data_IF_556922023547
#
_entry.id   IF_556922023547
#
_cell.length_a   1.000
_cell.length_b   1.000
_cell.length_c   1.000
_cell.angle_alpha   90.00
_cell.angle_beta   90.00
_cell.angle_gamma   90.00
#
_symmetry.space_group_name_H-M   'P 1'
#
loop_
_entity.id
_entity.type
_entity.pdbx_description
1 polymer ?
#
# COMPACT_ATOMS: atom_id res chain seq x y z
N UNK A 1 -12.90 17.39 -13.78
CA UNK A 1 -13.18 17.00 -12.04
C UNK A 1 -12.38 15.58 -11.96
N UNK A 2 -11.79 16.18 -10.83
CA UNK A 2 -10.94 14.62 -10.50
C UNK A 2 -11.51 13.27 -10.42
N UNK A 3 -11.16 12.45 -10.74
CA UNK A 3 -11.83 10.67 -11.00
C UNK A 3 -10.90 9.75 -9.55
N UNK A 4 -11.68 9.28 -9.51
CA UNK A 4 -10.80 8.73 -8.07
C UNK A 4 -12.14 6.94 -7.90
N UNK A 5 -11.41 6.19 -7.20
CA UNK A 5 -11.63 5.09 -7.85
C UNK A 5 -11.97 3.90 -6.32
N UNK A 6 -11.41 4.71 -5.62
CA UNK A 6 -11.33 4.32 -4.24
C UNK A 6 -12.60 3.74 -3.84
N UNK A 7 -14.02 5.32 -3.87
CA UNK A 7 -15.00 4.82 -3.85
C UNK A 7 -16.06 4.07 -3.59
N UNK A 8 -15.70 3.11 -4.62
CA UNK A 8 -16.45 1.91 -5.05
C UNK A 8 -16.04 1.07 -5.77
N UNK A 9 -14.91 0.97 -6.12
CA UNK A 9 -13.84 0.28 -6.90
C UNK A 9 -14.20 -0.03 -8.48
N UNK A 10 -14.38 1.75 -8.83
CA UNK A 10 -14.77 2.00 -9.91
C UNK A 10 -14.61 3.56 -10.39
N UNK A 11 -14.65 3.90 -11.52
CA UNK A 11 -14.56 5.27 -11.54
C UNK A 11 -15.19 5.96 -11.23
N UNK A 12 -15.42 7.06 -10.55
CA UNK A 12 -16.47 8.37 -10.46
C UNK A 12 -15.60 9.75 -10.36
N UNK A 13 -16.54 10.47 -10.97
CA UNK A 13 -16.02 12.20 -9.88
C UNK A 13 -16.35 11.87 -8.58
N UNK A 14 -14.93 12.64 -8.26
CA UNK A 14 -14.97 12.79 -6.42
C UNK A 14 -15.50 13.58 -6.08
N UNK A 15 -16.50 14.26 -6.46
CA UNK A 15 -18.19 15.24 -6.21
C UNK A 15 -18.89 14.23 -6.12
N UNK A 16 -18.96 13.38 -7.13
CA UNK A 16 -20.06 12.79 -7.39
C UNK A 16 -19.99 11.23 -6.35
N UNK A 17 -18.36 11.15 -5.83
CA UNK A 17 -18.41 10.00 -4.90
C UNK A 17 -19.39 10.21 -3.44
N UNK A 18 -19.88 8.67 -3.36
CA UNK A 18 -20.77 8.51 -1.96
C UNK A 18 -20.11 9.10 -0.47
N UNK A 19 -18.67 8.50 -0.55
CA UNK A 19 -17.71 8.78 0.11
C UNK A 19 -16.50 10.13 0.08
N UNK A 20 -16.12 10.59 0.84
CA UNK A 20 -15.04 11.41 1.31
C UNK A 20 -14.06 11.17 0.41
N UNK A 21 -13.28 11.24 -0.67
CA UNK A 21 -12.40 10.69 -1.18
C UNK A 21 -11.21 11.67 -0.96
N UNK A 22 -9.94 11.90 -0.26
CA UNK A 22 -9.03 12.84 -0.43
C UNK A 22 -8.02 12.66 -0.91
N UNK A 23 -7.50 13.29 -2.13
CA UNK A 23 -6.63 13.01 -3.28
C UNK A 23 -5.42 13.67 -3.13
N UNK A 24 -4.18 12.83 -2.98
CA UNK A 24 -2.76 13.71 -3.24
C UNK A 24 -2.09 13.27 -4.32
N UNK A 25 -2.15 14.35 -5.36
CA UNK A 25 -1.18 14.47 -6.83
C UNK A 25 0.15 14.71 -6.37
N UNK A 26 0.66 13.68 -7.83
CA UNK A 26 2.25 13.76 -7.88
C UNK A 26 3.21 15.25 -8.04
N UNK A 27 1.98 16.00 -8.32
CA UNK A 27 2.91 17.60 -7.93
C UNK A 27 2.84 18.01 -6.51
N UNK A 28 1.89 17.57 -5.94
CA UNK A 28 2.12 17.74 -4.29
C UNK A 28 3.35 16.95 -3.99
N UNK A 29 3.90 15.76 -4.17
CA UNK A 29 5.26 15.27 -4.12
C UNK A 29 6.32 15.75 -4.39
N UNK A 30 6.27 16.56 -5.78
CA UNK A 30 7.23 17.24 -6.04
C UNK A 30 7.09 18.62 -5.58
N UNK A 31 6.40 19.05 -4.92
CA UNK A 31 6.22 20.89 -4.29
C UNK A 31 7.19 20.13 -3.02
N UNK A 32 7.12 19.21 -2.49
CA UNK A 32 7.56 18.65 -0.53
C UNK A 32 8.70 18.47 -0.73
N UNK A 33 9.64 18.17 -2.13
CA UNK A 33 10.37 17.51 -2.52
C UNK A 33 10.53 16.22 -1.43
N UNK A 34 9.45 15.37 -1.48
CA UNK A 34 9.73 13.66 -1.17
C UNK A 34 10.14 13.01 -1.90
N UNK A 35 11.61 11.98 -1.56
CA UNK A 35 11.92 10.56 -2.07
C UNK A 35 11.15 9.71 -1.36
N UNK A 36 10.25 9.51 -0.87
CA UNK A 36 9.10 8.70 -0.62
C UNK A 36 7.91 8.81 -0.07
N UNK A 37 7.03 7.93 0.05
CA UNK A 37 5.45 8.05 -0.25
C UNK A 37 5.80 8.43 1.37
N UNK A 38 5.92 7.64 2.51
CA UNK A 38 5.47 7.77 3.95
C UNK A 38 5.20 9.59 4.37
N UNK A 39 6.91 9.80 3.64
CA UNK A 39 6.80 11.23 3.98
C UNK A 39 6.35 11.86 3.62
N UNK A 40 5.68 12.04 2.41
CA UNK A 40 4.06 12.56 1.53
C UNK A 40 2.92 12.63 2.09
N UNK A 41 2.62 11.71 2.86
CA UNK A 41 1.61 11.46 3.73
C UNK A 41 1.72 12.33 4.41
N UNK A 42 2.42 12.71 5.44
CA UNK A 42 1.99 13.92 7.01
C UNK A 42 1.38 15.08 5.77
N UNK A 43 1.48 15.34 4.94
CA UNK A 43 0.77 16.66 4.12
C UNK A 43 -0.39 16.52 4.25
N UNK A 44 -0.88 15.20 4.26
CA UNK A 44 -2.73 15.24 4.61
C UNK A 44 -3.19 14.99 5.07
N UNK A 45 -4.31 16.14 5.83
CA UNK A 45 -4.86 16.66 7.23
C UNK A 45 -5.40 14.98 7.64
N UNK A 46 -5.00 14.56 9.24
CA UNK A 46 -5.74 13.53 9.41
C UNK A 46 -4.71 11.92 9.07
N UNK A 47 -3.86 12.22 8.60
CA UNK A 47 -2.98 11.07 8.92
C UNK A 47 -1.57 11.90 9.58
N UNK A 48 -1.14 10.67 9.89
CA UNK A 48 0.37 11.18 10.64
C UNK A 48 1.27 10.01 10.20
N UNK A 49 2.44 10.59 9.72
CA UNK A 49 3.79 9.22 9.89
C UNK A 49 4.50 9.22 10.76
N UNK A 50 4.76 8.66 11.41
CA UNK A 50 5.31 8.30 12.76
C UNK A 50 6.31 6.59 12.76
N UNK A 51 7.79 7.43 13.29
CA UNK A 51 8.77 6.28 12.97
C UNK A 51 8.48 5.83 14.81
N UNK A 52 8.04 4.71 14.80
CA UNK A 52 8.01 3.90 15.99
C UNK A 52 9.12 3.08 16.70
N UNK A 53 10.58 3.60 15.73
CA UNK A 53 11.89 2.92 15.85
C UNK A 53 13.08 3.91 15.52
N UNK A 54 13.76 4.48 16.30
CA UNK A 54 14.45 4.96 16.25
C UNK A 54 15.63 4.07 15.01
N UNK A 55 16.46 2.84 15.67
CA UNK A 55 17.38 2.19 15.41
C UNK A 55 16.71 1.31 13.49
N UNK A 56 15.67 1.04 13.69
CA UNK A 56 15.22 0.54 12.43
C UNK A 56 14.47 1.81 11.28
N UNK A 57 14.43 2.66 12.02
CA UNK A 57 13.66 3.75 11.02
C UNK A 57 12.76 3.30 9.84
N UNK A 58 11.75 2.47 10.59
CA UNK A 58 10.28 2.26 10.30
C UNK A 58 9.26 2.75 10.85
N UNK A 59 8.63 3.87 9.89
CA UNK A 59 7.23 4.46 8.94
C UNK A 59 6.28 4.08 9.39
N UNK A 60 5.49 3.93 10.32
CA UNK A 60 4.14 3.97 10.41
C UNK A 60 3.17 5.06 10.11
N UNK A 61 2.26 4.76 9.59
CA UNK A 61 1.44 5.42 9.13
C UNK A 61 -0.13 5.63 10.09
N UNK A 62 -0.28 6.94 10.87
CA UNK A 62 -1.80 6.72 11.73
C UNK A 62 -2.80 7.78 10.69
N UNK A 63 -3.85 6.94 10.92
CA UNK A 63 -5.14 7.42 10.22
C UNK A 63 -6.50 7.89 11.16
N UNK A 64 -6.04 8.87 11.40
CA UNK A 64 -7.41 10.01 12.66
C UNK A 64 -6.70 8.98 13.61
N UNK A 65 -5.28 8.97 14.13
CA UNK A 65 -5.13 8.39 15.64
C UNK A 65 -4.92 6.86 15.77
N UNK A 66 -5.87 6.23 14.59
CA UNK A 66 -5.46 4.88 14.61
C UNK A 66 -4.39 4.19 14.03
N UNK A 67 -3.76 3.20 14.67
CA UNK A 67 -2.33 2.82 14.07
C UNK A 67 -2.06 2.48 12.75
N UNK A 68 -0.93 1.91 12.20
CA UNK A 68 -0.73 1.39 10.81
C UNK A 68 -1.57 0.26 10.66
N UNK A 69 -1.10 -1.30 11.29
CA UNK A 69 -1.97 -1.78 11.01
C UNK A 69 -3.57 -2.08 10.68
N UNK A 70 -4.23 -1.29 11.53
CA UNK A 70 -5.08 -0.89 11.32
C UNK A 70 -5.84 -0.20 9.79
N UNK A 71 -4.97 0.39 9.34
CA UNK A 71 -5.01 0.62 7.95
C UNK A 71 -4.95 -0.08 6.69
N UNK A 72 -5.73 -0.44 5.67
CA UNK A 72 -5.40 -0.97 4.20
C UNK A 72 -4.74 -0.05 3.41
N UNK A 73 -3.27 -0.75 2.66
CA UNK A 73 -2.89 -0.52 1.50
C UNK A 73 -2.65 -0.83 0.50
N UNK A 74 -3.24 -0.35 -0.60
CA UNK A 74 -3.31 -0.75 -1.83
C UNK A 74 -2.49 -0.22 -3.14
N UNK A 75 -2.21 -1.04 -3.69
CA UNK A 75 -1.82 -0.56 -5.20
C UNK A 75 -3.01 -1.34 -6.02
N UNK A 76 -2.93 0.02 -7.23
CA UNK A 76 -4.34 -0.06 -7.98
C UNK A 76 -5.70 -0.99 -7.59
N UNK A 77 -5.64 -0.72 -6.62
CA UNK A 77 -6.95 -1.29 -5.95
C UNK A 77 -6.73 -2.70 -5.48
N UNK A 78 -5.46 -2.80 -5.17
CA UNK A 78 -5.46 -4.52 -5.04
C UNK A 78 -4.47 -4.56 -3.39
N UNK A 79 -4.74 -5.06 -2.66
CA UNK A 79 -4.15 -5.41 -1.60
C UNK A 79 -2.36 -6.02 -1.95
N UNK A 80 -1.44 -5.20 -1.91
CA UNK A 80 -0.06 -6.17 -1.90
C UNK A 80 0.65 -6.12 -0.38
N UNK A 81 -0.13 -5.97 -0.15
CA UNK A 81 1.32 -5.71 1.29
C UNK A 81 0.86 -6.87 2.09
N UNK A 82 1.88 -7.80 2.49
CA UNK A 82 2.26 -8.89 3.25
C UNK A 82 1.80 -8.19 4.47
N UNK A 83 2.03 -9.20 5.85
CA UNK A 83 2.00 -8.89 6.91
C UNK A 83 3.42 -7.99 7.07
N UNK A 84 4.58 -8.67 6.33
CA UNK A 84 5.81 -8.22 6.70
C UNK A 84 5.71 -6.40 6.23
N UNK A 85 5.72 -6.98 4.85
CA UNK A 85 4.98 -4.92 4.43
C UNK A 85 4.34 -4.35 4.43
N UNK A 86 3.39 -4.09 5.09
CA UNK A 86 3.31 -3.56 6.09
C UNK A 86 3.36 -3.11 7.15
N UNK A 87 4.61 -3.19 7.75
CA UNK A 87 5.78 -2.45 8.70
C UNK A 87 6.55 -1.70 7.74
N UNK A 88 7.38 -1.92 6.84
CA UNK A 88 8.17 -1.16 6.01
C UNK A 88 7.47 -0.89 4.26
N UNK A 89 6.80 -1.05 4.05
CA UNK A 89 6.45 -1.14 2.91
C UNK A 89 6.33 0.35 2.40
N UNK A 90 5.64 1.43 3.01
CA UNK A 90 5.76 2.66 2.75
C UNK A 90 6.26 3.34 2.15
N UNK A 91 7.44 3.59 2.56
CA UNK A 91 9.12 3.95 2.12
C UNK A 91 9.54 3.42 0.80
N UNK A 92 9.40 1.47 0.62
CA UNK A 92 9.52 1.14 -0.58
C UNK A 92 9.28 1.44 -1.90
N UNK A 93 8.16 2.18 -1.88
CA UNK A 93 6.96 2.61 -2.48
C UNK A 93 7.80 4.08 -3.31
N UNK A 94 8.51 3.99 -4.33
CA UNK A 94 8.65 5.55 -4.83
C UNK A 94 8.08 6.73 -5.33
N UNK A 95 8.12 7.74 -5.20
CA UNK A 95 7.35 8.68 -5.53
C UNK A 95 7.16 8.98 -6.94
N UNK A 96 8.25 8.54 -7.65
CA UNK A 96 7.88 8.94 -8.72
C UNK A 96 7.09 7.79 -10.10
N UNK A 97 7.01 6.27 -8.99
CA UNK A 97 5.54 5.84 -9.80
C UNK A 97 4.43 5.84 -9.92
N UNK A 98 4.36 7.03 -8.43
CA UNK A 98 3.04 7.28 -8.17
C UNK A 98 2.21 8.27 -9.01
N UNK A 99 1.25 8.24 -9.53
CA UNK A 99 0.35 9.33 -10.15
C UNK A 99 -0.70 10.29 -9.30
N UNK A 100 -1.33 9.33 -8.45
CA UNK A 100 -1.84 9.88 -7.16
C UNK A 100 -2.09 8.99 -5.77
N UNK A 101 -2.74 9.41 -4.94
CA UNK A 101 -2.53 8.98 -3.71
C UNK A 101 -4.41 8.90 -3.44
N UNK A 102 -4.86 7.72 -2.93
CA UNK A 102 -6.47 8.29 -2.70
C UNK A 102 -6.85 7.80 -1.39
N UNK A 103 -7.12 8.57 -0.26
CA UNK A 103 -7.65 7.94 1.19
C UNK A 103 -8.86 8.01 1.42
N UNK A 104 -9.43 7.23 1.40
CA UNK A 104 -11.05 7.35 2.46
C UNK A 104 -10.43 6.78 3.51
N UNK A 105 -11.34 7.54 4.51
CA UNK A 105 -11.26 7.38 5.92
C UNK A 105 -12.52 6.27 6.72
N UNK A 106 -11.81 6.05 7.56
CA UNK A 106 -13.16 4.98 8.23
C UNK A 106 -12.91 3.78 7.54
N UNK A 107 -14.27 2.67 7.92
CA UNK A 107 -14.01 1.26 7.63
C UNK A 107 -14.52 0.95 5.91
N UNK A 108 -13.42 0.58 5.91
CA UNK A 108 -13.29 0.40 4.66
C UNK A 108 -13.34 -1.03 4.28
N UNK A 109 -13.70 -1.93 4.88
CA UNK A 109 -13.75 -3.58 5.30
C UNK A 109 -14.99 -4.05 3.69
N UNK A 110 -15.88 -3.41 3.55
CA UNK A 110 -17.13 -3.85 2.55
C UNK A 110 -15.94 -3.97 1.42
N UNK A 111 -15.65 -2.99 0.86
CA UNK A 111 -14.81 -3.22 -0.45
C UNK A 111 -13.35 -3.63 -0.36
N UNK A 112 -12.53 -3.59 0.44
CA UNK A 112 -11.22 -3.93 0.85
C UNK A 112 -10.78 -5.46 1.46
N UNK A 113 -11.84 -5.21 2.45
CA UNK A 113 -11.37 -6.90 3.23
C UNK A 113 -10.83 -6.63 4.20
N UNK A 114 -10.20 -7.42 4.87
CA UNK A 114 -9.29 -7.25 6.32
C UNK A 114 -8.51 -5.68 6.36
N UNK A 115 -8.23 -5.49 7.60
CA UNK A 115 -7.23 -4.14 7.82
C UNK A 115 -7.81 -3.10 8.01
N UNK A 116 -8.94 -2.73 7.02
CA UNK A 116 -9.48 -1.41 6.75
C UNK A 116 -10.09 -0.93 7.80
N UNK A 117 -10.13 -0.48 8.53
CA UNK A 117 -10.64 -0.55 10.04
C UNK A 117 -10.32 1.42 10.02
N UNK A 118 -9.00 1.48 10.24
CA UNK A 118 -9.00 3.57 10.22
C UNK A 118 -9.15 4.28 8.89
N UNK A 119 -9.34 3.30 7.87
CA UNK A 119 -9.29 3.54 6.55
C UNK A 119 -8.54 3.05 5.48
N UNK A 120 -8.28 3.30 3.89
CA UNK A 120 -7.25 2.98 3.20
C UNK A 120 -6.73 3.73 2.35
N UNK A 121 -5.64 3.42 2.10
CA UNK A 121 -4.78 4.17 1.41
C UNK A 121 -4.91 3.51 -0.32
N UNK A 122 -4.96 3.99 -1.04
CA UNK A 122 -4.77 3.39 -2.60
C UNK A 122 -3.48 4.03 -3.20
N UNK A 123 -2.76 3.44 -3.33
CA UNK A 123 -1.71 4.49 -4.48
C UNK A 123 -1.89 3.59 -5.71
N UNK A 124 -2.50 4.92 -6.83
CA UNK A 124 -2.48 4.71 -7.84
C UNK A 124 -1.34 5.11 -8.87
N UNK A 125 -0.74 3.53 -9.41
CA UNK A 125 0.51 4.21 -10.13
C UNK A 125 0.07 4.64 -11.52
N UNK A 126 1.72 5.65 -11.89
CA UNK A 126 1.31 5.86 -13.40
C UNK A 126 1.11 4.68 -14.39
N UNK A 127 0.02 5.59 -15.25
CA UNK A 127 0.27 4.95 -16.45
C UNK A 127 0.91 5.25 -18.11
N UNK A 128 1.74 4.20 -18.69
CA UNK A 128 1.92 4.76 -19.65
C UNK A 128 0.79 5.21 -20.61
N UNK A 129 0.70 7.28 -20.89
CA UNK A 129 -0.35 7.75 -21.33
C UNK A 129 0.30 7.91 -22.50
N UNK A 130 1.70 8.42 -22.72
CA UNK A 130 2.48 9.39 -23.61
C UNK A 130 4.00 8.86 -24.10
N UNK A 131 4.49 8.77 -24.96
CA UNK A 131 6.23 9.33 -24.64
C UNK A 131 6.79 9.92 -23.85
N UNK A 132 7.53 9.58 -22.83
CA UNK A 132 8.24 10.87 -22.14
C UNK A 132 9.55 10.08 -21.34
N UNK A 133 10.34 10.66 -20.93
CA UNK A 133 11.32 10.64 -20.23
C UNK A 133 11.42 11.70 -18.81
N UNK A 134 11.85 11.33 -17.53
CA UNK A 134 11.99 12.12 -16.92
C UNK A 134 13.42 11.75 -15.94
N UNK A 135 14.07 12.43 -15.54
CA UNK A 135 15.18 12.14 -14.41
C UNK A 135 15.14 13.01 -13.00
N UNK A 136 15.14 12.74 -12.27
CA UNK A 136 15.25 13.90 -10.76
C UNK A 136 16.27 13.09 -10.02
N UNK A 137 17.33 13.95 -9.66
CA UNK A 137 17.78 14.20 -8.58
C UNK A 137 17.99 14.83 -7.27
N UNK A 138 18.20 14.48 -5.90
CA UNK A 138 17.74 15.24 -4.82
C UNK A 138 19.34 15.00 -4.08
N UNK A 139 19.99 16.02 -3.19
CA UNK A 139 20.96 15.51 -2.17
C UNK A 139 20.27 16.38 -1.22
N UNK A 140 20.04 15.58 -0.10
CA UNK A 140 20.15 16.74 1.17
C UNK A 140 21.44 16.26 2.23
N UNK A 141 21.36 17.30 3.00
CA UNK A 141 22.36 17.56 4.20
C UNK A 141 21.67 17.53 5.15
N UNK A 142 21.94 16.92 5.88
CA UNK A 142 21.42 16.70 7.80
C UNK A 142 22.42 17.60 8.66
N UNK A 143 22.27 18.93 8.92
CA UNK A 143 23.34 19.23 9.97
C UNK A 143 25.06 19.33 9.46
N UNK A 144 25.19 19.55 8.15
CA UNK A 144 26.49 19.00 7.86
C UNK A 144 27.00 17.99 8.20
N UNK A 145 26.65 17.08 9.05
CA UNK A 145 26.69 16.13 9.48
C UNK A 145 26.71 14.59 8.44
N UNK A 146 25.12 14.48 7.79
CA UNK A 146 25.25 13.44 6.93
C UNK A 146 24.67 13.52 5.62
N UNK A 147 24.76 12.79 4.63
CA UNK A 147 24.07 13.45 3.33
C UNK A 147 23.11 11.97 2.92
N UNK A 148 21.81 12.79 2.13
CA UNK A 148 21.07 11.94 1.70
C UNK A 148 21.08 12.26 0.30
N UNK A 149 21.40 10.74 -1.02
CA UNK A 149 21.13 11.17 -1.98
C UNK A 149 19.90 10.19 -2.63
N UNK A 150 19.08 10.86 -3.45
CA UNK A 150 18.00 10.48 -4.75
C UNK A 150 18.33 10.67 -5.96
N UNK A 151 18.29 9.62 -6.36
CA UNK A 151 18.05 9.41 -8.17
C UNK A 151 17.01 8.75 -8.82
N UNK A 152 16.10 9.45 -9.68
CA UNK A 152 14.85 8.85 -9.82
C UNK A 152 14.85 8.90 -11.29
N UNK A 153 14.52 7.91 -12.18
CA UNK A 153 14.82 7.61 -13.86
C UNK A 153 12.96 7.32 -14.05
N UNK A 154 12.38 7.47 -15.11
CA UNK A 154 11.22 7.09 -16.13
C UNK A 154 11.20 7.43 -17.55
N UNK A 155 10.74 6.37 -18.28
CA UNK A 155 10.98 6.11 -19.39
C UNK A 155 9.03 5.39 -19.61
N UNK A 156 8.39 6.28 -20.40
CA UNK A 156 7.25 5.90 -21.31
C UNK A 156 7.43 5.62 -22.46
N UNK A 157 6.57 4.52 -23.00
CA UNK A 157 6.73 4.48 -24.38
C UNK A 157 5.05 4.07 -24.69
N UNK A 158 4.76 4.52 -25.99
CA UNK A 158 3.39 4.13 -26.32
C UNK A 158 2.99 4.19 -27.52
N UNK A 159 2.50 2.75 -27.95
CA UNK A 159 2.33 2.77 -29.48
C UNK A 159 1.38 4.19 -29.96
N UNK A 160 1.10 4.44 -31.40
CA UNK A 160 0.62 5.48 -31.86
C UNK A 160 -0.88 5.46 -31.80
N UNK A 161 -1.42 4.05 -32.10
CA UNK A 161 -2.86 3.95 -32.04
C UNK A 161 -3.30 3.43 -30.31
N UNK A 162 -2.57 3.37 -29.41
CA UNK A 162 -2.74 3.39 -28.12
C UNK A 162 -2.91 1.87 -27.87
N UNK A 163 -2.51 0.79 -28.41
CA UNK A 163 -2.37 -0.89 -28.66
C UNK A 163 -2.01 -0.79 -27.60
N UNK A 164 -0.52 -1.05 -27.00
CA UNK A 164 -0.10 -1.31 -26.58
C UNK A 164 0.82 0.06 -25.49
N UNK A 165 1.54 0.14 -24.20
CA UNK A 165 2.10 1.04 -23.69
C UNK A 165 2.95 0.20 -22.34
N UNK A 166 4.22 0.54 -22.12
CA UNK A 166 5.05 0.19 -21.39
C UNK A 166 5.76 1.72 -21.06
N UNK A 167 5.98 1.63 -19.44
CA UNK A 167 6.47 2.08 -18.35
C UNK A 167 7.23 1.52 -17.18
N UNK A 168 8.79 2.00 -17.50
CA UNK A 168 9.77 1.71 -16.73
C UNK A 168 9.88 2.79 -15.83
N UNK A 169 10.73 2.48 -14.64
CA UNK A 169 10.88 3.47 -13.53
C UNK A 169 11.98 2.57 -12.71
N UNK A 170 12.97 3.56 -12.11
CA UNK A 170 14.47 2.86 -11.90
C UNK A 170 14.54 4.52 -10.33
N UNK A 171 14.91 3.76 -9.17
CA UNK A 171 15.21 4.93 -7.97
C UNK A 171 16.36 4.40 -7.29
N UNK A 172 17.18 4.92 -7.15
CA UNK A 172 18.15 5.15 -6.13
C UNK A 172 18.41 5.91 -4.63
N UNK A 173 18.48 5.33 -3.52
CA UNK A 173 18.09 5.64 -2.41
C UNK A 173 19.54 5.67 -1.71
N UNK A 174 20.49 6.60 -1.18
CA UNK A 174 21.43 6.67 -0.31
C UNK A 174 21.46 7.18 0.65
N UNK A 175 21.58 6.97 2.03
CA UNK A 175 21.32 8.01 3.24
C UNK A 175 22.46 7.39 4.17
N UNK A 176 23.36 8.23 4.61
CA UNK A 176 24.58 7.84 5.86
C UNK A 176 24.14 8.15 7.20
N UNK A 177 24.23 7.22 7.81
CA UNK A 177 23.40 7.32 8.96
C UNK A 177 23.92 8.66 10.00
N UNK A 178 22.94 9.06 10.56
CA UNK A 178 22.97 10.26 11.20
C UNK A 178 23.25 10.40 13.14
N UNK A 179 23.29 11.18 13.33
CA UNK A 179 23.77 11.15 15.22
C UNK A 179 23.47 12.42 15.06
N UNK A 180 22.66 13.14 15.41
CA UNK A 180 21.81 13.97 15.97
C UNK A 180 22.35 14.74 17.40
N UNK A 181 22.98 14.06 18.35
CA UNK A 181 22.82 14.91 19.47
C UNK A 181 24.79 13.90 20.09
N UNK A 182 25.44 13.65 19.03
CA UNK A 182 26.78 13.11 19.17
C UNK A 182 26.67 12.76 20.54
N UNK A 183 26.13 11.25 20.71
CA UNK A 183 26.35 10.59 21.77
C UNK A 183 26.74 8.53 20.91
N UNK A 184 27.17 9.16 19.73
CA UNK A 184 27.34 7.64 18.90
C UNK A 184 26.76 6.77 18.40
N UNK A 185 25.45 6.89 18.58
CA UNK A 185 24.40 6.57 17.93
C UNK A 185 23.85 7.18 17.26
N UNK A 186 22.32 6.23 16.04
CA UNK A 186 22.12 7.59 15.23
C UNK A 186 20.65 7.40 15.20
N UNK A 187 19.67 8.52 15.24
CA UNK A 187 18.58 8.57 15.10
C UNK A 187 17.82 8.56 13.69
N UNK A 188 19.06 8.59 12.48
CA UNK A 188 18.59 8.14 11.58
C UNK A 188 19.51 6.91 10.90
N UNK A 189 19.22 6.29 10.47
CA UNK A 189 19.89 4.75 10.51
C UNK A 189 20.38 5.07 8.97
N UNK A 190 21.55 4.29 8.87
CA UNK A 190 22.08 4.15 7.59
C UNK A 190 20.87 3.15 6.15
N UNK A 191 21.05 3.93 5.26
CA UNK A 191 19.92 3.09 3.80
C UNK A 191 20.80 3.00 2.77
N UNK A 192 20.51 1.98 1.94
CA UNK A 192 21.02 2.11 0.55
C UNK A 192 19.58 1.24 0.00
N UNK A 193 18.87 2.01 -1.15
CA UNK A 193 17.62 1.13 -1.81
C UNK A 193 17.80 1.30 -2.99
N UNK A 194 17.58 0.51 -4.22
CA UNK A 194 17.40 0.54 -5.13
C UNK A 194 16.11 -0.16 -5.29
N UNK A 195 15.17 0.46 -6.25
CA UNK A 195 14.42 0.09 -6.60
C UNK A 195 13.69 0.21 -8.57
N UNK A 196 13.39 -1.12 -9.31
CA UNK A 196 13.13 -0.89 -10.42
C UNK A 196 11.50 -1.66 -10.51
N UNK A 197 10.85 -1.09 -11.57
CA UNK A 197 9.76 -1.41 -11.66
C UNK A 197 9.35 -1.29 -13.50
N UNK A 198 8.23 -2.01 -13.35
CA UNK A 198 7.63 -1.69 -15.18
C UNK A 198 5.99 -1.69 -14.94
N UNK A 199 5.27 -1.35 -15.63
CA UNK A 199 3.71 -0.92 -15.99
C UNK A 199 3.75 -1.39 -17.46
N UNK A 200 3.06 -2.07 -18.08
CA UNK A 200 2.64 -2.28 -19.42
C UNK A 200 0.97 -2.49 -19.43
N UNK A 201 0.82 -2.00 -20.49
CA UNK A 201 -0.74 -2.37 -20.51
C UNK A 201 -0.69 -3.04 -22.26
N UNK A 202 -1.81 -4.19 -22.90
CA UNK A 202 -2.04 -4.15 -24.35
C UNK A 202 -3.25 -4.71 -24.14
N UNK A 203 -3.68 -3.94 -25.42
CA UNK A 203 -5.07 -3.56 -25.38
C UNK A 203 -5.65 -4.64 -27.31
N UNK A 204 -6.11 -5.86 -26.91
CA UNK A 204 -6.37 -6.63 -27.17
C UNK A 204 -7.74 -5.97 -28.63
N UNK A 205 -8.06 -5.57 -27.95
CA UNK A 205 -9.23 -5.16 -28.72
C UNK A 205 -9.89 -3.29 -27.91
N UNK A 206 -10.15 -2.85 -28.79
CA UNK A 206 -11.04 -1.38 -28.09
C UNK A 206 -12.02 -1.87 -27.01
N UNK A 207 -12.06 -2.45 -26.51
CA UNK A 207 -13.34 -2.77 -25.46
C UNK A 207 -12.54 -3.88 -24.45
N UNK A 208 -11.25 -4.49 -24.36
CA UNK A 208 -10.34 -4.80 -23.24
C UNK A 208 -8.91 -4.64 -23.56
N UNK A 209 -8.53 -4.33 -21.67
CA UNK A 209 -7.24 -4.71 -21.57
C UNK A 209 -6.78 -4.98 -20.51
N UNK A 210 -5.32 -5.58 -21.07
CA UNK A 210 -4.65 -6.56 -20.23
C UNK A 210 -3.30 -5.60 -19.47
N UNK A 211 -3.01 -5.51 -18.00
CA UNK A 211 -2.17 -4.79 -17.54
C UNK A 211 -1.19 -5.98 -16.90
N UNK A 212 -0.33 -5.25 -17.54
CA UNK A 212 1.19 -5.92 -16.05
C UNK A 212 1.94 -5.41 -15.67
N UNK A 213 2.15 -5.59 -14.52
CA UNK A 213 2.99 -4.67 -13.38
C UNK A 213 4.05 -5.85 -12.62
N UNK A 214 4.93 -4.87 -12.50
CA UNK A 214 6.55 -6.04 -11.84
C UNK A 214 7.18 -4.91 -11.14
N UNK A 215 7.55 -4.94 -9.80
CA UNK A 215 8.34 -4.73 -9.13
C UNK A 215 9.51 -5.55 -8.39
N UNK A 216 10.43 -4.89 -8.27
CA UNK A 216 11.67 -5.16 -7.19
C UNK A 216 12.05 -4.59 -6.78
N UNK A 217 12.71 -4.63 -4.91
CA UNK A 217 13.66 -3.78 -4.53
C UNK A 217 14.16 -4.68 -3.46
N UNK A 218 15.82 -3.86 -3.91
CA UNK A 218 17.03 -4.08 -3.13
C UNK A 218 16.53 -3.05 -1.38
N UNK A 219 16.79 -3.43 -0.53
CA UNK A 219 16.69 -2.92 0.13
C UNK A 219 17.99 -3.16 1.76
N UNK A 220 18.44 -2.16 2.07
CA UNK A 220 19.46 -2.69 3.43
C UNK A 220 19.28 -1.44 4.13
N UNK A 221 18.90 -1.45 5.81
CA UNK A 221 18.99 -0.55 6.55
C UNK A 221 19.60 -0.88 7.91
N UNK A 222 20.64 0.24 8.19
CA UNK A 222 21.30 -0.49 9.31
C UNK A 222 20.87 1.22 10.96
N UNK A 223 20.85 0.84 11.68
CA UNK A 223 20.90 1.77 12.99
C UNK A 223 21.49 0.98 14.28
N UNK A 224 22.10 2.03 15.05
CA UNK A 224 22.72 1.81 15.96
C UNK A 224 24.43 2.48 16.23
N UNK A 225 25.24 1.74 16.44
CA UNK A 225 26.52 2.66 16.62
C UNK A 225 27.44 1.54 15.36
N UNK A 226 28.62 2.39 15.64
CA UNK A 226 30.09 1.72 14.97
C UNK A 226 29.58 1.07 13.71
N UNK A 227 29.06 1.94 12.67
CA UNK A 227 28.89 1.24 11.42
C UNK A 227 29.80 0.48 10.48
N UNK A 228 31.13 0.68 10.83
CA UNK A 228 32.09 0.41 10.17
C UNK A 228 32.55 -1.18 10.81
N UNK A 229 31.98 -1.77 11.83
CA UNK A 229 32.18 -3.02 12.61
C UNK A 229 30.90 -4.12 12.24
N UNK A 230 30.66 -5.36 12.27
CA UNK A 230 30.16 -6.23 11.72
C UNK A 230 28.74 -5.81 12.83
N UNK A 231 27.26 -6.60 12.69
CA UNK A 231 26.30 -5.95 13.82
C UNK A 231 26.87 -6.55 14.89
N UNK A 232 26.91 -7.25 14.99
CA UNK A 232 27.44 -8.73 16.61
C UNK A 232 28.65 -8.33 16.97
N UNK A 233 29.50 -7.35 16.41
CA UNK A 233 30.61 -6.26 17.05
C UNK A 233 30.08 -4.89 17.74
N UNK A 234 29.05 -4.40 17.66
CA UNK A 234 28.92 -3.62 17.88
C UNK A 234 28.21 -3.41 19.25
N UNK A 235 27.42 -2.44 20.12
CA UNK A 235 26.91 -2.36 21.51
C UNK A 235 25.64 -2.51 20.84
N UNK A 236 24.39 -1.65 20.34
CA UNK A 236 23.35 -2.19 19.83
C UNK A 236 23.45 -2.25 18.34
N UNK A 237 22.60 -2.47 17.37
CA UNK A 237 22.55 -2.69 15.83
C UNK A 237 21.02 -3.07 16.10
N UNK A 238 20.30 -2.63 14.83
CA UNK A 238 19.30 -3.16 14.31
C UNK A 238 19.43 -2.78 12.95
N UNK A 239 19.79 -4.09 11.78
CA UNK A 239 19.90 -4.07 10.43
C UNK A 239 19.04 -5.27 9.68
N UNK A 240 18.40 -4.88 8.70
CA UNK A 240 17.50 -5.53 7.71
C UNK A 240 17.87 -5.60 6.48
N UNK A 241 18.53 -6.42 6.01
CA UNK A 241 18.39 -6.72 4.31
C UNK A 241 17.01 -7.37 3.48
N UNK A 242 16.51 -6.64 2.92
CA UNK A 242 15.01 -7.34 2.10
C UNK A 242 15.62 -7.08 1.05
N UNK A 243 15.01 -8.38 -0.19
CA UNK A 243 14.80 -8.59 -0.87
C UNK A 243 13.40 -8.94 -1.54
N UNK A 244 12.55 -7.68 -2.33
CA UNK A 244 11.15 -8.18 -2.63
C UNK A 244 11.00 -7.58 -3.91
N UNK A 245 10.36 -8.45 -4.50
CA UNK A 245 9.75 -8.81 -5.70
C UNK A 245 8.20 -9.21 -5.45
N UNK A 246 7.61 -8.23 -6.54
CA UNK A 246 6.09 -8.31 -6.66
C UNK A 246 5.59 -8.03 -8.27
N UNK A 247 4.88 -8.24 -8.32
CA UNK A 247 4.10 -8.64 -9.88
C UNK A 247 2.65 -8.41 -9.78
N UNK A 248 2.21 -8.35 -11.05
CA UNK A 248 0.40 -8.38 -10.84
C UNK A 248 -0.05 -8.57 -12.33
N UNK A 249 -1.00 -8.65 -12.38
CA UNK A 249 -1.79 -9.38 -13.63
C UNK A 249 -3.47 -8.81 -13.57
N UNK A 250 -3.76 -8.38 -14.66
CA UNK A 250 -5.08 -7.71 -14.89
C UNK A 250 -5.88 -7.98 -15.96
N UNK A 251 -7.00 -8.39 -16.30
CA UNK A 251 -8.20 -8.33 -17.78
C UNK A 251 -9.10 -7.36 -17.31
N UNK A 252 -9.39 -6.51 -18.12
CA UNK A 252 -10.20 -5.92 -17.94
C UNK A 252 -11.42 -5.89 -19.31
N UNK A 253 -12.81 -6.19 -19.67
CA UNK A 253 -13.62 -6.14 -20.67
C UNK A 253 -14.81 -5.28 -20.48
N UNK A 254 -15.20 -4.91 -21.21
CA UNK A 254 -16.04 -3.68 -21.47
C UNK A 254 -16.93 -3.82 -22.35
N UNK A 255 -18.26 -4.09 -22.00
CA UNK A 255 -19.24 -4.01 -23.44
C UNK A 255 -20.64 -3.22 -23.14
N UNK A 256 -21.52 -2.80 -24.16
CA UNK A 256 -22.52 -2.00 -24.24
C UNK A 256 -22.14 -1.04 -23.67
N UNK A 257 -21.42 -0.05 -24.65
CA UNK A 257 -20.84 1.19 -24.22
C UNK A 257 -20.49 1.73 -22.95
N UNK A 258 -19.56 0.29 -22.88
CA UNK A 258 -18.87 0.78 -21.44
C UNK A 258 -19.69 0.92 -19.93
N UNK A 259 -20.91 0.50 -20.51
CA UNK A 259 -22.01 0.05 -19.12
C UNK A 259 -21.75 -0.94 -17.61
N UNK A 260 -21.31 -1.45 -18.57
CA UNK A 260 -20.38 -2.91 -17.83
C UNK A 260 -19.31 -3.29 -18.34
N UNK A 261 -18.45 -3.89 -17.16
CA UNK A 261 -16.81 -3.84 -16.74
C UNK A 261 -17.01 -5.09 -16.18
N UNK A 262 -16.03 -6.11 -16.76
CA UNK A 262 -15.66 -7.09 -15.83
C UNK A 262 -14.02 -7.06 -15.78
N UNK A 263 -13.66 -7.57 -14.60
CA UNK A 263 -12.09 -7.10 -14.43
C UNK A 263 -11.96 -8.79 -13.55
N UNK A 264 -10.84 -9.67 -14.11
CA UNK A 264 -10.42 -10.56 -13.47
C UNK A 264 -8.56 -9.86 -12.99
N UNK A 265 -8.21 -10.27 -11.80
CA UNK A 265 -6.60 -9.76 -11.70
C UNK A 265 -6.20 -11.15 -10.83
N UNK A 266 -4.77 -11.06 -10.61
CA UNK A 266 -3.92 -11.49 -9.47
C UNK A 266 -3.06 -10.75 -9.40
N UNK A 267 -2.34 -10.83 -8.05
CA UNK A 267 -0.89 -10.06 -7.63
C UNK A 267 -0.17 -11.57 -6.80
N UNK A 268 1.32 -11.33 -6.85
CA UNK A 268 2.07 -12.05 -5.73
C UNK A 268 2.87 -10.86 -5.67
N UNK A 269 3.67 -11.17 -4.22
CA UNK A 269 4.55 -10.46 -3.80
C UNK A 269 5.46 -11.76 -3.16
N UNK A 270 6.53 -11.56 -2.70
CA UNK A 270 7.71 -12.36 -2.19
C UNK A 270 8.71 -11.59 -1.69
N UNK A 271 9.03 -11.61 -0.35
CA UNK A 271 9.95 -11.06 0.44
C UNK A 271 11.26 -12.08 1.17
N UNK A 272 12.33 -11.78 1.06
CA UNK A 272 13.28 -12.67 1.76
C UNK A 272 13.92 -11.28 2.12
N UNK A 273 13.74 -11.61 4.13
CA UNK A 273 14.33 -10.88 4.90
C UNK A 273 15.26 -11.46 5.48
N UNK A 274 16.49 -10.96 5.79
CA UNK A 274 17.48 -11.06 6.54
C UNK A 274 18.06 -9.84 6.96
N UNK A 275 17.93 -10.44 8.77
CA UNK A 275 17.67 -9.24 9.83
C UNK A 275 19.31 -9.33 11.21
N UNK A 276 19.35 -8.28 11.47
CA UNK A 276 19.73 -8.52 13.00
C UNK A 276 19.15 -7.34 14.05
N UNK A 277 18.21 -7.86 14.77
CA UNK A 277 18.43 -7.12 16.17
C UNK A 277 19.12 -7.37 17.45
N UNK A 278 20.11 -6.78 17.97
CA UNK A 278 21.09 -7.46 18.70
C UNK A 278 21.89 -6.33 19.70
N UNK A 279 22.05 -6.74 20.89
CA UNK A 279 22.57 -5.78 21.68
C UNK A 279 23.72 -6.53 22.72
N UNK A 280 24.86 -5.98 23.04
CA UNK A 280 25.88 -6.58 23.80
C UNK A 280 26.62 -7.56 23.01
N UNK A 281 26.93 -7.37 22.12
CA UNK A 281 27.25 -8.24 20.93
C UNK A 281 26.85 -9.72 20.75
N UNK A 282 26.00 -9.41 20.83
CA UNK A 282 25.34 -11.11 20.61
C UNK A 282 25.13 -11.65 19.37
N UNK A 283 25.99 -12.81 19.35
CA UNK A 283 26.12 -13.67 17.86
C UNK A 283 24.98 -13.78 17.63
N UNK A 284 24.12 -14.45 18.05
CA UNK A 284 22.91 -15.33 17.99
C UNK A 284 21.31 -14.02 17.41
N UNK A 285 21.96 -12.85 17.66
CA UNK A 285 20.38 -11.99 17.27
C UNK A 285 20.38 -12.09 15.62
N UNK A 286 20.80 -13.07 14.79
CA UNK A 286 20.75 -12.65 13.30
C UNK A 286 19.18 -13.46 13.12
N UNK A 287 18.58 -13.27 11.87
CA UNK A 287 17.07 -13.35 11.97
C UNK A 287 17.29 -13.77 10.02
N UNK A 288 16.18 -14.70 10.07
CA UNK A 288 16.09 -15.25 8.46
C UNK A 288 14.23 -14.81 8.51
N UNK A 289 13.50 -14.11 7.51
CA UNK A 289 12.05 -13.96 7.43
C UNK A 289 11.43 -14.00 5.64
N UNK A 290 11.31 -15.21 5.26
CA UNK A 290 10.60 -15.31 3.81
C UNK A 290 8.83 -15.43 3.87
N UNK A 291 8.47 -14.11 3.20
CA UNK A 291 7.06 -14.01 3.32
C UNK A 291 6.52 -13.95 2.22
N UNK A 292 5.82 -14.85 1.59
CA UNK A 292 4.98 -14.89 0.44
C UNK A 292 3.28 -14.39 0.29
N UNK A 293 3.16 -13.65 -0.12
CA UNK A 293 1.67 -13.24 -0.40
C UNK A 293 1.30 -13.20 -1.62
N UNK A 294 0.06 -13.97 -1.95
CA UNK A 294 -0.70 -13.47 -3.29
C UNK A 294 -2.33 -13.57 -3.11
N UNK A 295 -2.54 -12.71 -4.13
CA UNK A 295 -4.30 -12.54 -4.16
C UNK A 295 -4.69 -12.44 -6.01
N UNK A 296 -5.91 -13.70 -5.69
CA UNK A 296 -6.94 -13.66 -6.99
C UNK A 296 -7.76 -12.97 -6.43
N UNK A 297 -8.72 -12.05 -7.67
CA UNK A 297 -9.89 -11.78 -7.51
C UNK A 297 -10.41 -11.40 -9.18
N UNK A 298 -11.71 -11.73 -8.56
CA UNK A 298 -13.00 -11.24 -9.93
C UNK A 298 -13.58 -10.21 -9.26
N UNK A 299 -14.10 -9.18 -10.52
CA UNK A 299 -15.06 -8.46 -10.30
C UNK A 299 -16.12 -8.02 -11.09
N UNK A 300 -17.51 -8.07 -11.26
CA UNK A 300 -17.94 -7.06 -12.12
C UNK A 300 -18.63 -5.78 -11.76
N UNK A 301 -19.26 -5.11 -12.66
CA UNK A 301 -19.66 -3.29 -12.67
C UNK A 301 -20.51 -3.32 -13.73
N UNK A 302 -22.03 -2.91 -13.28
CA UNK A 302 -23.15 -2.89 -14.08
C UNK A 302 -23.81 -2.00 -13.72
N UNK A 303 -24.05 -1.33 -14.80
CA UNK A 303 -24.98 -0.08 -14.94
C UNK A 303 -26.45 -0.32 -15.25
N UNK A 304 -27.30 0.14 -14.43
CA UNK A 304 -28.68 -0.20 -15.09
C UNK A 304 -29.48 0.84 -15.00
N UNK A 305 -30.40 1.31 -16.07
CA UNK A 305 -31.00 2.45 -16.09
C UNK A 305 -32.45 2.59 -15.10
N UNK A 306 -33.06 1.40 -14.46
CA UNK A 306 -33.73 1.16 -13.41
C UNK A 306 -33.43 0.01 -12.51
N UNK A 307 -33.32 0.09 -11.29
CA UNK A 307 -32.76 -0.92 -10.24
C UNK A 307 -33.86 -0.16 -9.24
N UNK A 308 -34.78 -1.20 -8.71
CA UNK A 308 -35.94 -1.05 -8.18
C UNK A 308 -36.80 0.18 -7.84
N UNK A 309 -36.39 1.26 -7.64
CA UNK A 309 -36.82 2.74 -7.60
C UNK A 309 -35.51 3.55 -8.10
N UNK A 310 -34.75 3.68 -9.06
CA UNK A 310 -33.97 4.92 -9.59
C UNK A 310 -32.58 3.89 -10.40
N UNK A 311 -31.90 4.59 -11.50
CA UNK A 311 -30.96 4.36 -12.30
C UNK A 311 -29.85 3.89 -11.14
N UNK A 312 -28.94 2.80 -11.47
CA UNK A 312 -28.43 2.32 -10.03
C UNK A 312 -26.80 1.56 -10.86
N UNK A 313 -25.72 1.49 -10.33
CA UNK A 313 -24.86 0.99 -10.16
C UNK A 313 -24.30 -0.12 -9.67
N UNK A 314 -23.85 -1.55 -10.22
CA UNK A 314 -24.03 -3.16 -9.20
C UNK A 314 -22.67 -2.85 -9.42
N UNK A 315 -21.98 -3.22 -8.49
CA UNK A 315 -21.03 -4.17 -7.99
C UNK A 315 -20.50 -5.45 -7.15
N UNK A 316 -20.05 -6.19 -8.01
CA UNK A 316 -20.13 -7.67 -7.15
C UNK A 316 -18.49 -8.47 -7.33
N UNK A 317 -18.09 -8.84 -6.43
CA UNK A 317 -17.03 -9.71 -7.01
C UNK A 317 -16.90 -10.59 -5.65
N UNK A 318 -15.52 -11.42 -6.05
CA UNK A 318 -14.95 -12.25 -5.10
C UNK A 318 -13.48 -12.07 -4.67
N UNK A 319 -12.50 -12.06 -3.96
CA UNK A 319 -11.24 -12.06 -3.68
C UNK A 319 -10.63 -13.41 -2.96
N UNK A 320 -9.54 -13.83 -3.30
CA UNK A 320 -8.91 -15.24 -2.47
C UNK A 320 -7.49 -14.39 -1.90
N UNK A 321 -7.15 -14.37 -0.70
CA UNK A 321 -5.43 -13.98 -0.20
C UNK A 321 -5.07 -14.88 0.41
N UNK A 322 -4.12 -15.49 -0.18
CA UNK A 322 -2.80 -16.20 1.19
C UNK A 322 -2.02 -15.59 1.10
N UNK A 323 -1.42 -15.92 2.76
CA UNK A 323 -0.32 -15.39 2.96
C UNK A 323 0.82 -16.34 3.96
N UNK A 324 2.18 -16.58 3.69
CA UNK A 324 2.82 -17.93 4.12
C UNK A 324 4.01 -17.22 4.46
N UNK A 325 3.85 -17.06 5.76
CA UNK A 325 5.45 -16.21 6.36
C UNK A 325 5.96 -17.50 7.63
N UNK A 326 7.58 -17.21 7.06
CA UNK A 326 8.25 -18.27 8.02
C UNK A 326 9.28 -17.09 8.04
N UNK A 327 9.62 -16.81 9.65
CA UNK A 327 10.44 -16.00 10.25
C UNK A 327 11.23 -16.75 11.02
N UNK A 328 12.77 -17.14 11.44
CA UNK A 328 13.25 -17.79 11.95
C UNK A 328 14.31 -17.12 12.92
N UNK A 329 15.14 -17.13 14.07
CA UNK A 329 15.61 -16.25 14.62
C UNK A 329 16.27 -17.02 15.69
N UNK A 330 17.46 -17.98 15.53
CA UNK A 330 17.54 -19.26 16.24
C UNK A 330 18.06 -18.80 17.76
N UNK A 331 18.63 -17.66 17.74
CA UNK A 331 19.03 -17.50 19.26
C UNK A 331 17.98 -16.64 19.87
N UNK A 332 17.37 -16.44 19.46
CA UNK A 332 16.12 -16.26 20.44
C UNK A 332 14.84 -17.31 20.53
N UNK A 333 15.52 -18.61 20.05
CA UNK A 333 14.72 -19.33 20.49
C UNK A 333 13.06 -19.43 19.11
N UNK A 334 12.93 -19.02 18.46
CA UNK A 334 12.07 -18.16 17.24
C UNK A 334 12.03 -18.80 16.21
N UNK A 335 11.07 -19.54 15.96
CA UNK A 335 10.48 -20.52 14.71
C UNK A 335 9.27 -20.38 14.41
N UNK A 336 8.53 -19.44 13.11
CA UNK A 336 7.02 -18.87 13.55
C UNK A 336 6.63 -19.21 11.98
N UNK A 337 5.88 -20.02 11.75
CA UNK A 337 5.15 -20.59 10.65
C UNK A 337 4.11 -19.86 10.39
N UNK A 338 3.29 -19.02 10.01
CA UNK A 338 2.09 -18.32 9.67
C UNK A 338 1.20 -18.43 8.25
N UNK A 339 0.09 -19.05 8.33
CA UNK A 339 -0.42 -19.00 7.10
C UNK A 339 -1.66 -18.73 6.93
N UNK A 340 -2.19 -17.54 6.26
CA UNK A 340 -3.28 -16.53 6.62
C UNK A 340 -4.18 -16.66 5.01
N UNK A 341 -5.35 -17.06 5.57
CA UNK A 341 -6.15 -17.41 4.13
C UNK A 341 -7.61 -16.81 4.63
N UNK A 342 -7.64 -16.02 3.25
CA UNK A 342 -9.32 -15.26 3.55
C UNK A 342 -10.05 -15.24 2.16
N UNK A 343 -10.62 -16.58 1.85
CA UNK A 343 -11.70 -15.98 1.03
C UNK A 343 -12.84 -14.96 1.19
N UNK A 344 -13.11 -13.90 0.20
CA UNK A 344 -14.20 -12.97 0.73
C UNK A 344 -15.16 -12.77 -0.86
N UNK A 345 -16.15 -12.58 -0.55
CA UNK A 345 -17.31 -11.66 -1.73
C UNK A 345 -18.37 -10.52 -1.53
N UNK A 346 -18.49 -9.63 -2.02
CA UNK A 346 -18.70 -8.54 -1.87
C UNK A 346 -19.75 -8.22 -3.05
N UNK A 347 -20.96 -7.61 -2.43
CA UNK A 347 -21.86 -6.96 -3.47
C UNK A 347 -22.54 -5.51 -2.49
N UNK A 348 -22.15 -4.27 -3.91
CA UNK A 348 -22.75 -3.07 -3.57
C UNK A 348 -23.67 -2.57 -4.39
N UNK A 349 -24.79 -2.11 -3.87
CA UNK A 349 -25.61 -1.11 -5.13
C UNK A 349 -25.46 0.39 -4.79
N UNK A 350 -25.34 1.41 -5.47
CA UNK A 350 -25.15 2.68 -5.81
C UNK A 350 -26.76 3.49 -6.60
N UNK A 351 -27.70 3.65 -5.88
CA UNK A 351 -28.49 4.59 -6.75
C UNK A 351 -28.47 5.96 -6.86
N UNK A 352 -28.85 6.49 -7.79
CA UNK A 352 -28.73 7.91 -8.18
C UNK A 352 -29.76 8.35 -8.53
N UNK A 353 -30.32 9.28 -7.54
CA UNK A 353 -31.60 10.31 -7.82
C UNK A 353 -30.99 11.45 -7.76
N UNK A 354 -31.89 12.23 -8.45
CA UNK A 354 -31.98 13.85 -8.40
C UNK A 354 -30.88 14.93 -7.58
N UNK A 355 -31.19 14.42 -6.33
CA UNK A 355 -30.43 15.06 -4.84
C UNK A 355 -30.15 14.09 -4.20
N UNK A 356 -30.57 12.91 -4.13
CA UNK A 356 -29.77 11.84 -3.20
C UNK A 356 -29.13 10.80 -4.05
N UNK A 357 -27.83 10.30 -3.82
CA UNK A 357 -27.15 9.07 -4.11
C UNK A 357 -27.32 8.30 -2.72
N UNK A 358 -27.51 6.73 -2.64
CA UNK A 358 -27.74 6.02 -1.91
C UNK A 358 -26.78 4.85 -1.74
N UNK A 359 -25.71 4.47 -1.91
CA UNK A 359 -24.89 3.12 -1.77
C UNK A 359 -24.71 2.48 -0.51
N UNK A 360 -25.46 0.95 -0.85
CA UNK A 360 -25.56 0.10 0.00
C UNK A 360 -24.81 -1.05 -0.30
N UNK A 361 -23.83 -1.89 0.57
CA UNK A 361 -23.19 -2.88 0.51
C UNK A 361 -22.95 -3.72 1.61
N UNK A 362 -22.44 -5.12 1.03
CA UNK A 362 -21.91 -6.05 2.43
C UNK A 362 -20.95 -6.78 1.38
N UNK A 363 -20.05 -6.97 2.74
CA UNK A 363 -19.13 -7.85 2.48
C UNK A 363 -19.12 -9.64 3.52
N UNK A 364 -18.52 -10.45 2.89
CA UNK A 364 -18.63 -11.51 3.64
C UNK A 364 -17.34 -12.23 3.66
N UNK A 365 -16.54 -12.09 4.43
CA UNK A 365 -15.24 -12.73 4.85
C UNK A 365 -15.32 -14.08 5.04
N UNK A 366 -14.69 -15.46 4.85
CA UNK A 366 -13.89 -16.68 5.62
C UNK A 366 -12.68 -16.61 5.98
N UNK A 367 -11.58 -16.36 7.12
CA UNK A 367 -10.60 -16.12 7.13
C UNK A 367 -10.49 -17.53 7.57
N UNK A 368 -9.41 -18.35 7.41
CA UNK A 368 -8.55 -19.78 8.17
C UNK A 368 -8.47 -19.84 9.58
N UNK A 369 -8.37 -18.38 10.51
CA UNK A 369 -7.80 -18.41 11.78
C UNK A 369 -8.94 -17.96 12.64
N UNK A 370 -10.38 -18.10 11.83
CA UNK A 370 -11.79 -17.54 12.55
C UNK A 370 -12.65 -18.31 12.22
N UNK A 371 -13.05 -18.97 12.99
CA UNK A 371 -14.67 -20.38 12.82
C UNK A 371 -15.50 -19.13 12.51
N UNK A 372 -15.69 -18.24 12.62
CA UNK A 372 -17.36 -17.64 12.17
C UNK A 372 -17.18 -16.81 10.94
N UNK A 373 -17.90 -16.60 10.18
CA UNK A 373 -17.70 -15.73 9.21
C UNK A 373 -18.11 -14.43 9.80
N UNK A 374 -17.27 -13.27 8.76
CA UNK A 374 -17.05 -12.16 9.34
C UNK A 374 -17.76 -10.93 7.89
N UNK A 375 -18.99 -10.21 8.29
CA UNK A 375 -19.43 -9.66 7.78
C UNK A 375 -19.19 -8.15 7.49
N UNK A 376 -19.09 -7.20 6.76
CA UNK A 376 -19.24 -6.02 6.76
C UNK A 376 -19.90 -5.35 5.84
N UNK A 377 -20.87 -4.84 6.80
CA UNK A 377 -22.03 -3.94 5.94
C UNK A 377 -21.47 -2.48 5.62
N UNK A 378 -21.64 -1.95 4.64
CA UNK A 378 -21.72 -0.13 4.36
C UNK A 378 -22.57 0.09 3.57
N UNK A 379 -23.21 2.01 4.60
CA UNK A 379 -24.10 2.59 3.77
C UNK A 379 -23.75 3.95 3.83
N UNK A 380 -23.85 4.41 2.49
CA UNK A 380 -23.55 5.67 2.39
C UNK A 380 -24.54 6.30 1.99
N UNK A 381 -24.76 7.77 2.21
CA UNK A 381 -25.43 8.88 1.65
C UNK A 381 -24.94 9.87 1.22
N UNK A 382 -25.27 10.68 -0.11
CA UNK A 382 -25.06 12.09 -0.39
C UNK A 382 -26.00 12.81 -1.01
N UNK A 383 -26.17 13.52 -0.06
CA UNK A 383 -27.83 14.14 -0.61
C UNK A 383 -26.95 15.29 -1.21
N UNK A 384 -27.47 16.24 -1.97
CA UNK A 384 -27.65 16.96 -2.46
C UNK A 384 -28.50 18.45 -2.43
N UNK A 385 -29.25 19.31 -1.88
CA UNK A 385 -29.76 19.98 -2.12
C UNK A 385 -29.96 21.17 -2.85
N UNK A 386 -28.43 21.45 -2.92
CA UNK A 386 -28.20 22.80 -4.43
C UNK A 386 -27.25 22.32 -4.51
N UNK A 387 -26.77 23.05 -6.15
CA UNK A 387 -25.42 22.88 -6.57
C UNK A 387 -23.96 22.93 -5.96
N UNK A 388 -24.64 23.61 -4.79
CA UNK A 388 -23.04 24.42 -3.77
C UNK A 388 -22.91 23.42 -2.73
N UNK A 389 -23.87 22.85 -2.09
CA UNK A 389 -24.33 22.41 -0.90
C UNK A 389 -24.63 20.81 -1.16
N UNK A 390 -23.56 20.11 0.13
CA UNK A 390 -23.80 18.65 -0.09
C UNK A 390 -23.69 17.98 1.46
N UNK A 391 -23.95 17.35 1.40
CA UNK A 391 -23.87 16.55 3.15
C UNK A 391 -23.47 14.89 2.86
N UNK A 392 -22.60 14.15 3.14
CA UNK A 392 -22.78 13.30 3.25
C UNK A 392 -22.55 11.93 4.74
N UNK A 393 -24.03 11.42 4.67
CA UNK A 393 -23.47 10.15 5.97
C UNK A 393 -22.85 8.74 5.82
N UNK A 394 -22.08 8.42 6.71
CA UNK A 394 -21.17 6.75 5.95
C UNK A 394 -21.96 6.01 7.18
N UNK A 395 -21.82 4.49 7.28
CA UNK A 395 -21.85 3.87 8.43
C UNK A 395 -20.70 3.02 7.40
N UNK A 396 -20.00 2.07 7.91
CA UNK A 396 -19.10 1.10 7.71
C UNK A 396 -19.20 0.56 8.95
N UNK A 397 -18.25 -0.62 8.46
CA UNK A 397 -17.64 -1.41 9.70
C UNK A 397 -16.44 -2.10 8.92
N UNK A 398 -15.04 -2.35 9.73
CA UNK A 398 -14.11 -2.44 9.82
C UNK A 398 -13.51 -3.91 10.46
N UNK A 399 -12.97 -4.65 9.82
CA UNK A 399 -12.35 -5.82 10.98
C UNK A 399 -10.81 -5.96 10.45
N UNK A 400 -9.89 -6.43 11.91
CA UNK A 400 -8.49 -6.68 11.36
C UNK A 400 -8.51 -8.20 11.72
N UNK A 401 -7.80 -8.97 11.04
CA UNK A 401 -7.74 -10.29 11.39
C UNK A 401 -6.40 -10.98 11.86
N UNK A 402 -6.32 -11.97 13.45
CA UNK A 402 -5.24 -11.81 13.33
C UNK A 402 -3.65 -11.93 13.07
N UNK A 403 -3.09 -11.68 13.26
CA UNK A 403 -1.36 -12.00 12.09
C UNK A 403 -0.53 -12.24 13.49
N UNK A 404 0.49 -13.21 13.54
CA UNK A 404 1.30 -13.26 14.27
C UNK A 404 2.89 -12.35 14.45
N UNK A 405 2.61 -11.84 12.54
CA UNK A 405 3.87 -10.93 12.28
C UNK A 405 2.82 -8.93 13.08
N UNK A 406 3.00 -9.14 13.83
CA UNK A 406 2.30 -7.61 14.89
C UNK A 406 3.32 -7.01 15.05
N UNK A 407 3.09 -5.55 15.17
CA UNK A 407 4.44 -4.39 16.03
C UNK A 407 5.61 -4.49 16.64
N UNK A 408 5.09 -5.96 17.37
CA UNK A 408 5.85 -6.12 18.67
C UNK A 408 7.42 -7.17 18.28
N UNK A 409 7.08 -7.90 16.90
CA UNK A 409 7.83 -8.60 16.49
C UNK A 409 9.62 -8.36 16.33
N UNK A 410 9.82 -6.62 16.17
CA UNK A 410 10.62 -6.61 15.75
C UNK A 410 11.33 -5.03 17.34
N UNK A 411 10.93 -5.11 18.33
CA UNK A 411 10.95 -4.50 19.40
C UNK A 411 11.23 -5.29 20.01
N UNK A 412 11.54 -6.37 20.24
CA UNK A 412 11.04 -8.01 21.57
C UNK A 412 12.48 -8.44 21.46
N UNK A 413 13.23 -8.04 20.44
CA UNK A 413 14.48 -8.69 20.42
C UNK A 413 15.31 -7.77 20.67
N UNK A 414 15.91 -6.63 21.26
CA UNK A 414 16.94 -5.56 21.05
C UNK A 414 17.45 -5.97 22.85
N UNK A 415 18.33 -7.01 23.03
CA UNK A 415 18.75 -7.52 24.25
C UNK A 415 18.55 -8.85 24.80
N UNK A 416 17.83 -9.64 23.51
CA UNK A 416 17.29 -10.91 24.04
C UNK A 416 16.54 -11.67 24.85
N UNK A 417 16.03 -10.90 25.23
CA UNK A 417 14.75 -11.44 26.75
C UNK A 417 13.62 -11.02 25.77
N UNK A 418 12.92 -12.43 25.78
CA UNK A 418 11.36 -12.11 25.02
C UNK A 418 10.43 -12.20 26.01
N UNK A 419 9.67 -11.29 25.67
CA UNK A 419 8.53 -10.88 26.65
C UNK A 419 7.39 -12.44 26.78
#
# INVERSE_FOLDING_TARGET
DEVVVSANRNEVSRREAPVVVNVMSAKLFETVNSTDLAKSLNYQSGLRVENNCQNCGFPQVRINGLEGPYSQILINSRPVISALSGVYGLEQIPVNMVERVEIVRGGGSALFGANAVGGTINIITKDPVSNSFQVSSMMSNMNGKSWEQYMGGNVSLVAKDNTYGIALYETYRNRNPYDADGDGFSELGKLNMNTFGLRAYYRPSYNSRINIEYHTTNEFRRGGNKFNLQPHETDITEQTKHIINSGGLSYDHYWNEAKHKMSLYGSIQHTDRNSYYGAQKNLNAYGKTDDLTWVLGGMYVGQMNNCLFAPATFTGGFEYQDNALHDVMTGYHRDMKQNVRIAGTFVQNEWRMRQLTMLVGLRMDKHNLIDKLIFSPRVNLLYKPMDNLQARLTYSTGFRAPQAYDEDLHVTAVGGEGI
#
